data_IF_472266314347
#
_entry.id   IF_472266314347
#
_cell.length_a   1.000
_cell.length_b   1.000
_cell.length_c   1.000
_cell.angle_alpha   90.00
_cell.angle_beta   90.00
_cell.angle_gamma   90.00
#
_symmetry.space_group_name_H-M   'P 1'
#
loop_
_entity.id
_entity.type
_entity.pdbx_description
1 polymer ?
#
# COMPACT_ATOMS: atom_id res chain seq x y z
N UNK A 1 28.74 2.78 24.76
CA UNK A 1 28.15 3.97 25.93
C UNK A 1 26.51 3.76 25.36
N UNK A 2 25.87 3.14 26.95
CA UNK A 2 24.22 2.85 26.58
C UNK A 2 23.77 4.29 27.10
N UNK A 3 23.08 4.86 25.82
CA UNK A 3 23.09 6.19 25.77
C UNK A 3 21.97 7.02 27.02
N UNK A 4 20.39 6.28 26.85
CA UNK A 4 19.59 5.96 28.13
C UNK A 4 19.30 4.73 28.52
N UNK A 5 19.13 4.94 29.95
CA UNK A 5 18.46 3.54 30.61
C UNK A 5 16.60 3.60 30.35
N UNK A 6 16.65 3.70 28.78
CA UNK A 6 14.96 3.50 28.30
C UNK A 6 14.54 2.35 28.24
N UNK A 7 13.52 2.32 29.43
CA UNK A 7 12.69 1.08 29.39
C UNK A 7 11.76 0.94 28.45
N UNK A 8 11.72 -0.19 27.34
CA UNK A 8 11.05 -0.09 26.47
C UNK A 8 10.04 -1.24 26.45
N UNK A 9 9.13 -0.74 27.25
CA UNK A 9 7.81 -2.23 27.76
C UNK A 9 8.15 -2.89 26.80
N UNK A 10 7.47 -4.32 26.79
CA UNK A 10 7.36 -5.45 25.66
C UNK A 10 5.88 -5.73 25.87
N UNK A 11 4.96 -5.41 25.57
CA UNK A 11 3.40 -6.40 25.56
C UNK A 11 3.28 -7.43 24.58
N UNK A 12 3.28 -8.92 24.96
CA UNK A 12 3.68 -9.54 23.95
C UNK A 12 4.87 -9.46 23.01
N UNK A 13 4.54 -10.04 22.17
CA UNK A 13 6.10 -9.92 21.23
C UNK A 13 6.32 -8.87 20.49
N UNK A 14 5.89 -7.51 20.95
CA UNK A 14 5.95 -6.18 20.67
C UNK A 14 5.90 -5.29 21.47
N UNK A 15 7.02 -4.47 21.23
CA UNK A 15 7.59 -3.29 21.95
C UNK A 15 6.07 -2.24 22.19
N UNK A 16 5.74 -1.73 23.23
CA UNK A 16 4.81 -0.80 23.68
C UNK A 16 4.95 0.19 23.62
N UNK A 17 5.90 0.71 22.50
CA UNK A 17 5.95 2.17 21.90
C UNK A 17 5.27 3.23 22.53
N UNK A 18 3.91 3.03 22.31
CA UNK A 18 2.58 3.93 22.78
C UNK A 18 2.49 3.94 24.78
N UNK A 19 2.79 3.20 25.30
CA UNK A 19 2.47 2.89 26.61
C UNK A 19 3.91 3.70 27.64
N UNK A 20 5.35 3.70 26.31
CA UNK A 20 6.52 4.66 26.62
C UNK A 20 5.69 5.72 26.14
N UNK A 21 5.46 6.24 25.13
CA UNK A 21 5.23 7.87 24.84
C UNK A 21 4.60 8.53 25.35
N UNK A 22 3.88 7.81 26.01
CA UNK A 22 2.64 8.33 27.56
C UNK A 22 3.46 8.72 28.89
N UNK A 23 4.05 7.93 29.06
CA UNK A 23 4.91 8.72 30.33
C UNK A 23 6.38 9.38 30.21
N UNK A 24 6.74 9.46 29.04
CA UNK A 24 8.33 9.63 28.36
C UNK A 24 8.09 11.03 28.29
N UNK A 25 8.46 12.41 28.67
CA UNK A 25 9.21 13.38 28.14
C UNK A 25 10.49 13.18 27.05
N UNK A 26 10.06 13.34 26.00
CA UNK A 26 11.22 12.89 25.24
C UNK A 26 11.94 13.84 24.49
N UNK A 27 13.45 13.61 24.68
CA UNK A 27 14.39 14.48 24.24
C UNK A 27 15.61 13.52 22.97
N UNK A 28 16.10 14.63 22.61
CA UNK A 28 16.97 14.13 21.34
C UNK A 28 17.48 12.66 21.66
N UNK A 29 18.27 12.01 22.92
CA UNK A 29 19.05 11.06 22.96
C UNK A 29 17.82 9.94 22.92
N UNK A 30 16.82 10.12 23.79
CA UNK A 30 15.28 9.26 23.65
C UNK A 30 15.30 8.87 22.34
N UNK A 31 14.63 9.88 21.24
CA UNK A 31 14.41 9.55 20.29
C UNK A 31 15.38 9.06 19.46
N UNK A 32 16.68 9.12 19.47
CA UNK A 32 18.12 8.62 18.92
C UNK A 32 17.24 6.79 19.53
N UNK A 33 17.42 7.10 20.15
CA UNK A 33 17.64 5.53 20.90
C UNK A 33 16.27 4.68 20.61
N UNK A 34 15.42 5.34 20.49
CA UNK A 34 13.80 4.64 20.16
C UNK A 34 14.81 4.02 18.41
N UNK A 35 14.84 5.03 17.22
CA UNK A 35 15.00 5.11 16.52
C UNK A 35 16.12 3.62 16.21
N UNK A 36 17.22 3.95 16.71
CA UNK A 36 18.10 2.28 17.00
C UNK A 36 17.67 1.71 17.17
N UNK A 37 16.59 1.36 18.46
CA UNK A 37 16.02 0.14 19.07
C UNK A 37 15.22 -0.40 17.65
N UNK A 38 14.48 0.26 16.99
CA UNK A 38 13.92 -0.23 15.55
C UNK A 38 14.64 -0.40 14.80
N UNK A 39 15.50 0.03 14.30
CA UNK A 39 16.83 -0.20 13.17
C UNK A 39 17.12 -1.63 13.62
N UNK A 40 17.65 -1.92 14.90
CA UNK A 40 18.25 -3.01 15.44
C UNK A 40 17.23 -4.10 15.59
N UNK A 41 15.97 -3.70 15.81
CA UNK A 41 14.62 -4.81 15.49
C UNK A 41 14.88 -5.12 14.78
N UNK A 42 14.87 -4.11 13.49
CA UNK A 42 14.55 -4.93 11.86
C UNK A 42 15.63 -5.83 11.40
N UNK A 43 16.96 -5.30 11.44
CA UNK A 43 18.38 -5.95 11.59
C UNK A 43 18.23 -7.16 12.14
N UNK A 44 17.53 -7.65 12.70
CA UNK A 44 17.30 -9.01 13.59
C UNK A 44 16.48 -9.48 13.37
N UNK A 45 15.47 -9.24 12.45
CA UNK A 45 14.17 -9.72 12.01
C UNK A 45 13.15 -10.13 12.68
N UNK A 46 13.60 -8.91 14.03
CA UNK A 46 12.16 -8.92 15.03
C UNK A 46 11.41 -8.10 14.49
N UNK A 47 9.86 -8.12 15.45
CA UNK A 47 8.80 -7.76 14.81
C UNK A 47 8.84 -6.14 15.49
N UNK A 48 9.27 -5.01 14.72
CA UNK A 48 9.55 -3.64 15.57
C UNK A 48 7.81 -2.83 15.88
N UNK A 49 8.03 -2.01 16.08
CA UNK A 49 6.80 -1.25 16.72
C UNK A 49 5.81 -0.89 15.40
N UNK A 50 4.36 -1.07 15.76
CA UNK A 50 3.05 -0.51 15.03
C UNK A 50 3.42 0.70 14.27
N UNK A 51 3.05 1.07 12.93
CA UNK A 51 3.32 2.53 12.18
C UNK A 51 2.26 3.15 13.01
N UNK A 52 1.03 2.74 13.62
CA UNK A 52 0.23 3.97 14.45
C UNK A 52 1.25 4.62 15.66
N UNK A 53 1.90 3.70 16.40
CA UNK A 53 2.81 4.33 17.63
C UNK A 53 4.13 5.19 16.75
N UNK A 54 4.48 4.95 15.77
CA UNK A 54 5.44 5.17 14.97
C UNK A 54 4.97 6.44 14.65
N UNK A 55 3.66 6.89 14.07
CA UNK A 55 3.09 8.19 13.95
C UNK A 55 3.06 9.12 14.82
N UNK A 56 2.33 8.49 16.46
CA UNK A 56 2.59 9.25 17.60
C UNK A 56 4.35 9.78 17.91
N UNK A 57 4.73 8.34 17.77
CA UNK A 57 6.56 9.14 17.71
C UNK A 57 6.95 10.32 17.41
N UNK A 58 6.31 10.62 15.95
CA UNK A 58 6.57 11.53 14.88
C UNK A 58 6.38 12.80 15.90
N UNK A 59 4.43 12.47 15.41
CA UNK A 59 3.91 13.88 16.11
C UNK A 59 4.07 14.44 17.43
N UNK A 60 4.63 13.70 18.31
CA UNK A 60 5.56 14.01 19.71
C UNK A 60 6.96 14.42 19.61
N UNK A 61 7.91 14.24 19.51
CA UNK A 61 8.85 14.90 18.62
C UNK A 61 8.71 16.23 17.87
N UNK A 62 8.04 16.22 17.32
CA UNK A 62 7.29 17.69 16.62
C UNK A 62 6.72 18.75 17.69
N UNK A 63 6.56 17.94 18.64
CA UNK A 63 5.98 19.43 19.92
C UNK A 63 6.96 19.02 20.87
N UNK A 64 7.78 18.39 21.31
CA UNK A 64 8.59 18.85 22.39
C UNK A 64 9.91 19.13 21.95
N UNK A 65 10.01 18.45 20.53
CA UNK A 65 11.47 18.82 19.87
C UNK A 65 11.35 19.70 18.48
N UNK A 66 12.69 19.80 18.16
CA UNK A 66 13.42 20.39 16.78
C UNK A 66 13.40 19.22 16.00
N UNK A 67 12.71 18.58 15.81
CA UNK A 67 12.88 17.29 14.81
C UNK A 67 13.50 17.22 13.63
N UNK A 68 14.71 17.05 13.02
CA UNK A 68 15.48 17.32 11.89
C UNK A 68 14.22 16.38 11.12
N UNK A 69 14.50 16.87 9.80
CA UNK A 69 14.42 15.96 8.29
C UNK A 69 14.64 14.33 8.62
N UNK A 70 16.00 14.02 8.75
CA UNK A 70 16.81 13.02 9.07
C UNK A 70 16.36 12.23 9.86
N UNK A 71 15.61 12.28 10.91
CA UNK A 71 15.05 11.69 11.92
C UNK A 71 13.45 11.10 11.14
N UNK A 72 12.66 12.09 10.69
CA UNK A 72 11.59 12.04 9.95
C UNK A 72 11.61 10.68 8.87
N UNK A 73 12.60 11.05 8.06
CA UNK A 73 12.91 10.07 6.97
C UNK A 73 12.93 8.26 7.85
N UNK A 74 13.75 8.44 8.62
CA UNK A 74 14.30 7.19 9.73
C UNK A 74 13.11 6.06 10.22
N UNK A 75 12.43 7.50 10.75
CA UNK A 75 10.87 6.36 11.14
C UNK A 75 10.08 6.22 10.05
N UNK A 76 9.84 7.34 9.10
CA UNK A 76 8.99 6.70 7.86
C UNK A 76 9.26 5.97 7.39
N UNK A 77 11.17 5.61 7.18
CA UNK A 77 11.46 3.90 7.09
C UNK A 77 11.08 2.63 7.97
N UNK A 78 10.74 3.01 9.03
CA UNK A 78 10.30 1.82 9.71
C UNK A 78 8.85 1.59 9.59
N UNK A 79 8.23 2.85 9.29
CA UNK A 79 6.75 2.39 9.40
C UNK A 79 6.23 2.15 7.68
N UNK A 80 7.13 1.91 6.71
CA UNK A 80 7.34 1.50 4.97
C UNK A 80 7.88 0.24 5.07
N UNK A 81 8.67 -0.27 6.11
CA UNK A 81 9.48 -1.18 6.09
C UNK A 81 7.88 -2.62 6.85
N UNK A 82 7.22 -1.99 8.14
CA UNK A 82 6.06 -2.80 8.72
C UNK A 82 5.15 -2.89 7.71
N UNK A 83 4.72 -2.59 6.26
CA UNK A 83 4.03 -2.68 4.85
C UNK A 83 3.03 -1.19 4.99
N UNK A 84 3.08 -0.57 6.39
CA UNK A 84 2.27 0.49 6.45
C UNK A 84 2.15 1.87 5.75
N UNK A 85 1.72 3.13 5.54
CA UNK A 85 2.05 4.33 5.28
C UNK A 85 1.03 5.15 6.15
N UNK A 86 2.19 6.45 6.35
CA UNK A 86 1.45 7.14 7.35
C UNK A 86 0.27 8.03 6.86
N UNK A 87 -0.79 7.90 7.84
CA UNK A 87 -2.23 8.04 7.69
C UNK A 87 -2.41 9.92 7.56
N UNK A 88 -1.35 10.71 8.05
CA UNK A 88 -1.37 11.63 8.29
C UNK A 88 -0.12 12.37 7.83
N UNK A 89 0.16 13.10 6.40
CA UNK A 89 0.92 13.66 6.41
C UNK A 89 1.29 14.74 5.59
N UNK A 90 1.81 16.04 5.32
CA UNK A 90 1.64 17.29 5.50
C UNK A 90 2.23 17.51 3.96
N UNK A 91 1.95 18.48 2.93
CA UNK A 91 2.83 18.72 1.93
C UNK A 91 4.59 18.95 1.76
N UNK A 92 4.53 19.57 3.15
CA UNK A 92 5.70 19.69 3.29
C UNK A 92 6.69 17.95 3.75
N UNK A 93 5.62 17.43 4.55
CA UNK A 93 6.65 16.01 4.56
C UNK A 93 6.15 15.14 3.22
N UNK A 94 5.91 14.92 2.43
CA UNK A 94 5.53 13.87 1.56
C UNK A 94 6.66 14.09 0.78
N UNK A 95 7.61 14.86 0.05
CA UNK A 95 9.36 14.68 -0.29
C UNK A 95 10.01 13.60 0.85
N UNK A 96 9.59 13.82 2.28
CA UNK A 96 10.47 12.68 3.04
C UNK A 96 9.64 11.24 2.89
N UNK A 97 8.65 11.49 2.82
CA UNK A 97 7.83 9.95 2.81
C UNK A 97 8.77 9.45 1.58
N UNK A 98 8.62 10.13 0.24
CA UNK A 98 9.02 9.43 -1.08
C UNK A 98 10.20 9.48 -0.91
N UNK A 99 11.54 9.84 -0.52
CA UNK A 99 12.79 9.87 -0.18
C UNK A 99 12.87 8.73 0.62
N UNK A 100 12.15 8.77 1.70
CA UNK A 100 12.69 6.99 2.75
C UNK A 100 12.26 5.93 2.18
N UNK A 101 10.50 6.17 1.34
CA UNK A 101 10.18 5.15 -0.12
C UNK A 101 11.60 4.56 -0.95
N UNK A 102 12.47 5.63 -1.40
CA UNK A 102 12.82 5.18 -2.21
C UNK A 102 14.44 5.04 -1.45
N UNK A 103 14.89 4.64 -0.36
CA UNK A 103 15.71 4.14 0.35
C UNK A 103 15.58 3.15 0.56
N UNK A 104 14.17 2.22 0.90
CA UNK A 104 13.87 1.41 1.01
C UNK A 104 13.13 0.71 -0.11
N UNK A 105 13.66 0.85 -1.59
CA UNK A 105 13.45 -0.05 -2.62
C UNK A 105 14.95 -0.89 -2.84
N UNK A 106 16.11 -0.40 -2.42
CA UNK A 106 17.21 -1.83 -2.84
C UNK A 106 16.57 -2.82 -1.64
N UNK A 107 16.32 -2.38 -0.14
CA UNK A 107 16.05 -3.81 0.67
C UNK A 107 14.72 -4.77 0.16
N UNK A 108 13.65 -3.60 -0.56
CA UNK A 108 13.14 -4.94 -1.78
C UNK A 108 13.01 -5.38 -2.30
N UNK A 109 14.05 -5.32 -2.72
CA UNK A 109 14.94 -5.96 -4.36
C UNK A 109 15.46 -7.06 -3.27
N UNK A 110 16.32 -6.91 -2.72
CA UNK A 110 17.05 -7.91 -2.40
C UNK A 110 16.08 -8.97 -1.46
N UNK A 111 15.04 -8.71 -0.54
CA UNK A 111 14.32 -9.15 0.25
C UNK A 111 13.43 -10.81 -0.53
N UNK A 112 14.36 -11.74 -1.01
CA UNK A 112 13.56 -12.96 -1.15
C UNK A 112 13.06 -13.86 -0.32
N UNK A 113 13.69 -13.41 1.00
CA UNK A 113 12.95 -13.90 2.16
C UNK A 113 12.04 -12.87 2.89
N UNK A 114 10.61 -12.97 3.03
CA UNK A 114 9.49 -12.27 3.55
C UNK A 114 10.42 -11.43 5.18
N UNK A 115 11.48 -11.49 5.63
CA UNK A 115 11.49 -11.38 7.08
C UNK A 115 12.05 -10.20 7.44
N UNK A 116 12.84 -9.46 6.07
CA UNK A 116 13.01 -7.73 6.27
C UNK A 116 11.99 -6.69 5.77
N UNK A 117 11.95 -6.71 4.53
CA UNK A 117 10.67 -5.73 4.22
C UNK A 117 9.67 -6.43 3.75
N UNK A 118 8.28 -5.98 4.46
CA UNK A 118 6.82 -6.03 4.26
C UNK A 118 6.03 -4.95 3.77
N UNK A 119 6.71 -4.37 2.19
CA UNK A 119 5.76 -3.37 1.49
C UNK A 119 5.42 -4.03 0.40
N UNK A 120 3.92 -3.75 0.07
CA UNK A 120 3.01 -4.65 -1.10
C UNK A 120 3.21 -3.91 -2.05
N UNK A 121 3.67 -4.60 -3.41
CA UNK A 121 4.16 -4.02 -4.58
C UNK A 121 2.81 -3.46 -5.58
N UNK A 122 1.42 -3.92 -5.04
CA UNK A 122 0.43 -3.12 -5.79
C UNK A 122 0.34 -1.42 -4.73
N UNK A 123 0.33 -1.51 -3.59
CA UNK A 123 0.64 -0.63 -2.56
C UNK A 123 1.31 0.66 -3.24
N UNK A 124 2.59 -0.03 -3.42
CA UNK A 124 3.99 0.65 -4.03
C UNK A 124 3.84 1.57 -5.35
N UNK A 125 3.02 0.59 -6.11
CA UNK A 125 2.78 1.10 -7.62
C UNK A 125 1.40 2.40 -7.21
N UNK A 126 0.68 1.81 -6.81
CA UNK A 126 -0.96 2.72 -6.51
C UNK A 126 -0.03 4.26 -5.83
N UNK A 127 0.50 4.12 -4.78
CA UNK A 127 1.42 5.38 -3.90
C UNK A 127 2.38 6.27 -4.30
N UNK A 128 3.25 5.48 -5.02
CA UNK A 128 4.45 5.66 -5.55
C UNK A 128 4.97 5.42 -6.62
N UNK A 129 4.47 5.17 -7.55
CA UNK A 129 3.99 5.23 -9.03
C UNK A 129 5.67 3.78 -9.49
N UNK A 130 5.86 3.54 -8.41
CA UNK A 130 7.18 2.33 -8.99
C UNK A 130 6.97 1.34 -7.39
N UNK A 131 7.97 0.25 -7.04
CA UNK A 131 8.22 -0.87 -6.55
C UNK A 131 9.61 -1.34 -6.80
N UNK A 132 9.78 -2.95 -6.30
CA UNK A 132 11.42 -3.05 -6.35
C UNK A 132 11.54 -3.49 -7.50
N UNK A 133 10.55 -3.95 -8.40
CA UNK A 133 10.58 -4.94 -9.89
C UNK A 133 9.60 -4.24 -10.85
N UNK A 134 8.93 -2.99 -10.41
CA UNK A 134 7.89 -2.34 -11.63
C UNK A 134 7.72 -0.91 -11.73
N UNK A 135 8.29 0.01 -12.18
CA UNK A 135 8.16 1.44 -12.12
C UNK A 135 6.67 1.45 -13.43
N UNK A 136 5.68 2.37 -13.31
CA UNK A 136 4.91 3.07 -13.84
C UNK A 136 6.05 4.28 -15.32
N UNK A 137 5.44 3.65 -16.37
CA UNK A 137 6.74 4.75 -17.06
C UNK A 137 6.56 6.13 -17.64
N UNK A 138 5.49 6.47 -16.75
CA UNK A 138 5.16 8.01 -17.13
C UNK A 138 5.13 8.85 -15.99
N UNK A 139 6.06 8.68 -15.32
CA UNK A 139 5.67 9.52 -13.92
C UNK A 139 6.37 11.30 -14.24
N UNK A 140 5.03 12.07 -14.49
CA UNK A 140 5.20 13.33 -14.16
C UNK A 140 5.31 13.04 -12.29
N UNK A 141 6.12 13.97 -11.59
CA UNK A 141 7.09 14.11 -10.87
C UNK A 141 5.29 14.03 -9.59
N UNK A 142 5.05 13.16 -9.02
CA UNK A 142 3.35 12.96 -8.60
C UNK A 142 3.44 14.08 -7.53
N UNK A 143 2.74 14.59 -7.25
CA UNK A 143 2.41 16.06 -6.17
C UNK A 143 1.40 15.32 -5.12
N UNK A 144 1.74 15.79 -4.12
CA UNK A 144 1.09 15.62 -2.68
C UNK A 144 -0.42 15.65 -2.91
N UNK A 145 -0.90 16.26 -3.77
CA UNK A 145 -2.60 16.17 -4.20
C UNK A 145 -2.75 15.17 -4.28
N UNK A 146 -2.28 14.61 -5.68
CA UNK A 146 -2.18 12.99 -6.17
C UNK A 146 -1.90 12.05 -5.18
N UNK A 147 -0.84 12.10 -4.51
CA UNK A 147 -0.88 10.79 -3.72
C UNK A 147 -1.88 10.86 -2.56
N UNK A 148 -2.21 12.17 -2.20
CA UNK A 148 -3.82 12.19 -1.00
C UNK A 148 -4.25 11.71 -1.97
N UNK A 149 -4.73 11.57 -3.08
CA UNK A 149 -6.59 11.25 -3.94
C UNK A 149 -6.51 9.32 -3.71
N UNK A 150 -4.47 9.24 -4.25
CA UNK A 150 -4.27 7.75 -4.12
C UNK A 150 -4.53 6.64 -2.90
N UNK A 151 -3.91 7.48 -2.28
CA UNK A 151 -3.68 7.07 -0.40
C UNK A 151 -5.28 7.07 -0.16
N UNK A 152 -6.42 8.00 -0.29
CA UNK A 152 -8.14 7.58 -0.30
C UNK A 152 -8.72 6.62 -0.77
N UNK A 153 -8.10 6.36 -2.04
CA UNK A 153 -8.77 5.71 -3.49
C UNK A 153 -8.15 3.85 -2.67
N UNK A 154 -6.67 3.87 -2.10
CA UNK A 154 -6.21 2.68 -1.57
C UNK A 154 -6.79 2.35 -0.38
N UNK A 155 -6.79 3.23 0.41
CA UNK A 155 -7.51 3.15 1.52
C UNK A 155 -8.85 2.60 2.01
N UNK A 156 -9.56 2.94 0.63
CA UNK A 156 -11.23 2.57 0.69
C UNK A 156 -11.41 1.39 0.27
N UNK A 157 -10.63 0.66 -0.64
CA UNK A 157 -10.04 -0.86 -0.87
C UNK A 157 -9.98 -1.41 -0.12
N UNK A 158 -8.87 -0.93 0.95
CA UNK A 158 -8.48 -1.79 2.18
C UNK A 158 -9.39 -2.21 3.25
N UNK A 159 -11.03 -1.14 2.91
CA UNK A 159 -11.60 -1.51 4.06
C UNK A 159 -12.46 -2.91 4.06
N UNK A 160 -12.04 -3.43 2.98
CA UNK A 160 -13.41 -4.61 2.84
C UNK A 160 -12.40 -6.05 3.13
N UNK A 161 -12.90 -6.93 3.67
CA UNK A 161 -12.58 -8.24 4.02
C UNK A 161 -13.01 -9.64 3.00
N UNK A 162 -14.08 -9.36 1.91
CA UNK A 162 -14.40 -10.16 1.18
C UNK A 162 -15.24 -9.31 0.06
N UNK A 163 -14.75 -10.25 -1.26
CA UNK A 163 -15.70 -9.55 -2.39
C UNK A 163 -17.22 -8.95 -2.49
N UNK A 164 -17.70 -9.60 -1.80
CA UNK A 164 -19.04 -9.59 -1.74
C UNK A 164 -19.39 -8.29 -0.66
N UNK A 165 -18.64 -8.29 -0.05
CA UNK A 165 -18.77 -6.50 0.59
C UNK A 165 -18.22 -5.14 -0.01
N UNK A 166 -17.53 -5.66 -1.05
CA UNK A 166 -17.22 -3.99 -1.99
C UNK A 166 -18.73 -4.38 -3.03
N UNK A 167 -19.12 -5.58 -3.89
CA UNK A 167 -19.76 -5.54 -4.26
C UNK A 167 -21.24 -4.70 -3.60
N UNK A 168 -21.21 -4.94 -2.77
CA UNK A 168 -22.41 -4.58 -1.81
C UNK A 168 -22.44 -3.04 -1.89
N UNK A 169 -21.25 -2.22 -2.14
CA UNK A 169 -20.83 -0.60 -1.57
C UNK A 169 -20.31 -0.30 -2.77
N UNK A 170 -20.95 -0.32 -4.07
CA UNK A 170 -20.15 0.35 -5.29
C UNK A 170 -20.22 1.79 -5.28
N UNK A 171 -21.39 2.43 -3.99
CA UNK A 171 -21.53 3.92 -4.20
C UNK A 171 -20.33 4.28 -3.18
N UNK A 172 -19.31 3.61 -2.57
CA UNK A 172 -18.02 4.09 -2.36
C UNK A 172 -16.79 3.72 -3.43
N UNK A 173 -17.27 2.93 -4.27
CA UNK A 173 -15.96 2.90 -5.15
C UNK A 173 -16.46 4.22 -6.44
N UNK A 174 -17.58 4.63 -6.37
CA UNK A 174 -18.28 5.44 -7.89
C UNK A 174 -17.36 6.93 -7.79
N UNK A 175 -17.18 7.70 -6.40
CA UNK A 175 -16.36 8.71 -6.66
C UNK A 175 -14.92 8.63 -7.05
N UNK A 176 -14.07 7.17 -6.72
CA UNK A 176 -12.89 7.11 -7.61
C UNK A 176 -12.67 6.62 -8.84
N UNK A 177 -14.00 5.84 -9.23
CA UNK A 177 -13.94 5.73 -10.74
C UNK A 177 -14.37 6.76 -11.38
N UNK A 178 -14.67 8.08 -10.89
CA UNK A 178 -14.58 8.97 -11.56
C UNK A 178 -14.15 10.02 -11.77
N UNK A 179 -12.98 9.87 -10.73
CA UNK A 179 -11.68 10.65 -10.64
C UNK A 179 -10.85 10.01 -11.82
N UNK A 180 -10.35 11.25 -12.59
CA UNK A 180 -9.60 10.66 -13.94
C UNK A 180 -7.56 9.95 -13.45
N UNK A 181 -7.21 11.04 -12.74
CA UNK A 181 -6.02 10.40 -11.87
C UNK A 181 -6.16 9.10 -11.43
N UNK A 182 -6.87 8.77 -10.67
CA UNK A 182 -7.47 7.46 -9.87
C UNK A 182 -7.28 6.03 -11.21
N UNK A 183 -8.42 6.71 -12.17
CA UNK A 183 -8.65 5.54 -12.76
C UNK A 183 -7.30 5.46 -13.89
N UNK A 184 -7.13 6.60 -14.16
CA UNK A 184 -5.42 6.18 -14.85
C UNK A 184 -3.89 5.16 -14.06
N UNK A 185 -4.07 5.99 -12.91
CA UNK A 185 -3.19 4.81 -11.99
C UNK A 185 -3.69 3.85 -11.72
N UNK A 186 -4.63 3.49 -11.54
CA UNK A 186 -5.33 1.66 -11.56
C UNK A 186 -5.25 1.22 -13.04
N UNK A 187 -5.45 1.41 -14.42
CA UNK A 187 -5.23 1.14 -15.84
C UNK A 187 -3.47 1.03 -15.80
N UNK A 188 -2.49 1.70 -15.16
CA UNK A 188 -1.16 2.01 -15.53
C UNK A 188 -0.27 0.78 -14.26
N UNK A 189 -1.31 0.31 -13.24
CA UNK A 189 -0.80 -0.07 -11.94
C UNK A 189 -0.81 -1.87 -12.31
N UNK A 190 -2.27 -1.92 -13.20
CA UNK A 190 -2.65 -3.14 -13.98
C UNK A 190 -2.19 -3.65 -14.95
N UNK A 191 -1.90 -2.69 -15.81
CA UNK A 191 -1.39 -2.79 -17.02
C UNK A 191 0.31 -3.38 -16.66
N UNK A 192 0.95 -2.25 -15.89
CA UNK A 192 2.82 -3.01 -15.50
C UNK A 192 2.79 -4.02 -14.62
N UNK A 193 1.50 -4.92 -14.16
CA UNK A 193 1.66 -6.02 -13.49
C UNK A 193 0.46 -7.17 -14.28
N UNK A 194 0.24 -7.07 -15.45
CA UNK A 194 -0.01 -7.66 -16.64
C UNK A 194 -1.28 -8.31 -15.92
N UNK A 195 -2.25 -8.15 -15.17
CA UNK A 195 -3.22 -7.85 -14.03
C UNK A 195 -2.93 -9.28 -13.33
N UNK A 196 -1.74 -10.18 -13.04
CA UNK A 196 -1.46 -10.84 -12.06
C UNK A 196 -1.66 -10.22 -10.90
N UNK A 197 -2.29 -11.53 -9.99
CA UNK A 197 -1.68 -11.42 -8.61
C UNK A 197 -0.81 -11.90 -8.35
N UNK A 198 -0.32 -10.83 -7.09
CA UNK A 198 1.02 -10.96 -6.31
C UNK A 198 1.81 -12.30 -5.95
N UNK A 199 2.23 -13.29 -6.50
CA UNK A 199 2.56 -14.50 -6.34
C UNK A 199 3.05 -14.38 -4.64
N UNK A 200 2.37 -15.29 -3.71
CA UNK A 200 2.87 -15.05 -2.34
C UNK A 200 4.05 -15.92 -2.56
N UNK A 201 5.27 -15.48 -2.12
CA UNK A 201 6.68 -16.26 -2.69
C UNK A 201 7.39 -16.81 -1.98
N UNK A 202 5.96 -17.65 -0.88
CA UNK A 202 6.70 -19.04 -0.10
C UNK A 202 5.40 -19.62 -0.49
N UNK A 203 3.92 -19.71 -0.94
CA UNK A 203 3.74 -20.94 -1.56
C UNK A 203 3.52 -20.95 -3.00
N UNK A 204 3.80 -21.92 -3.75
CA UNK A 204 3.57 -22.80 -4.75
C UNK A 204 2.03 -22.07 -5.36
N UNK A 205 1.22 -21.87 -4.41
CA UNK A 205 -0.08 -21.47 -4.72
C UNK A 205 -0.33 -19.90 -5.24
N UNK A 206 -0.33 -19.66 -6.15
CA UNK A 206 -1.00 -18.16 -6.82
C UNK A 206 -2.73 -18.06 -6.30
N UNK A 207 -3.23 -17.24 -5.97
CA UNK A 207 -4.33 -16.77 -5.35
C UNK A 207 -4.71 -15.79 -6.21
N UNK A 208 -6.31 -16.11 -6.56
CA UNK A 208 -6.97 -15.22 -7.36
C UNK A 208 -7.73 -14.09 -6.15
N UNK A 209 -7.57 -14.32 -4.94
CA UNK A 209 -8.64 -14.02 -4.11
C UNK A 209 -7.81 -12.51 -3.46
N UNK A 210 -6.93 -11.85 -4.36
CA UNK A 210 -6.27 -10.48 -3.47
C UNK A 210 -7.28 -9.72 -3.87
N UNK A 211 -8.10 -9.04 -2.54
CA UNK A 211 -9.07 -8.23 -2.42
C UNK A 211 -8.81 -6.88 -3.42
N UNK A 212 -6.93 -6.42 -2.92
CA UNK A 212 -7.31 -4.89 -3.46
C UNK A 212 -7.21 -4.91 -5.01
N UNK A 213 -6.66 -6.44 -5.69
CA UNK A 213 -6.40 -6.78 -6.99
C UNK A 213 -7.94 -5.87 -8.03
N UNK A 214 -9.05 -7.01 -6.96
CA UNK A 214 -10.85 -6.44 -7.10
C UNK A 214 -11.13 -5.15 -7.05
N UNK A 215 -10.85 -4.71 -6.09
CA UNK A 215 -10.95 -3.21 -5.40
C UNK A 215 -10.35 -2.27 -6.81
N UNK A 216 -9.68 -2.69 -7.59
CA UNK A 216 -9.04 -1.55 -8.28
C UNK A 216 -9.72 -2.05 -9.34
N UNK A 217 -9.83 -3.62 -10.09
CA UNK A 217 -10.76 -3.55 -11.34
C UNK A 217 -11.94 -3.35 -11.34
N UNK A 218 -12.85 -3.33 -9.99
CA UNK A 218 -13.90 -2.69 -9.92
C UNK A 218 -14.38 -1.19 -9.63
N UNK A 219 -13.46 -0.65 -9.76
CA UNK A 219 -13.29 0.82 -9.89
C UNK A 219 -13.02 0.97 -11.45
N UNK A 220 -12.48 0.22 -12.08
CA UNK A 220 -12.62 0.62 -13.55
C UNK A 220 -14.13 0.14 -13.99
N UNK A 221 -14.39 -0.93 -13.66
CA UNK A 221 -15.36 -1.35 -14.31
C UNK A 221 -17.06 -0.33 -14.27
N UNK A 222 -16.80 0.39 -13.22
CA UNK A 222 -17.91 1.36 -12.67
C UNK A 222 -17.73 2.81 -13.82
N UNK A 223 -16.57 2.86 -14.53
CA UNK A 223 -15.67 3.90 -15.22
C UNK A 223 -16.47 3.56 -16.88
N UNK A 224 -17.24 4.33 -17.10
CA UNK A 224 -17.96 3.83 -18.68
C UNK A 224 -16.78 4.07 -20.01
N UNK A 225 -16.21 5.19 -19.69
CA UNK A 225 -14.96 5.54 -20.79
C UNK A 225 -13.49 4.51 -20.64
N UNK A 226 -13.61 3.88 -19.42
CA UNK A 226 -12.25 2.70 -20.00
C UNK A 226 -12.86 1.12 -19.46
N UNK A 227 -13.73 0.87 -18.92
CA UNK A 227 -14.68 -0.68 -19.43
C UNK A 227 -14.16 -1.29 -19.90
N UNK A 228 -13.80 -1.23 -21.04
CA UNK A 228 -14.27 -1.96 -21.89
C UNK A 228 -12.84 -2.06 -22.90
N UNK A 229 -11.94 -0.84 -22.78
CA UNK A 229 -10.96 -1.30 -23.11
C UNK A 229 -9.62 -2.03 -21.80
N UNK A 230 -10.29 -1.90 -20.69
CA UNK A 230 -9.96 -2.46 -19.73
C UNK A 230 -10.23 -4.22 -19.21
N UNK A 231 -11.13 -4.93 -20.05
CA UNK A 231 -11.98 -5.66 -20.46
C UNK A 231 -11.00 -6.11 -21.74
N UNK A 232 -10.92 -5.50 -22.68
CA UNK A 232 -10.52 -6.01 -23.57
C UNK A 232 -8.83 -6.47 -23.19
N UNK A 233 -7.62 -5.70 -22.81
CA UNK A 233 -6.81 -5.88 -21.99
C UNK A 233 -6.57 -7.17 -21.31
N UNK A 234 -7.47 -7.32 -20.23
CA UNK A 234 -7.22 -8.47 -19.91
C UNK A 234 -7.81 -10.23 -20.28
N UNK A 235 -8.57 -10.10 -21.21
CA UNK A 235 -9.07 -11.60 -22.01
C UNK A 235 -7.75 -10.76 -22.93
N UNK A 236 -7.40 -10.48 -23.61
CA UNK A 236 -6.06 -10.47 -24.05
C UNK A 236 -4.72 -11.21 -23.54
N UNK A 237 -4.63 -11.44 -22.42
CA UNK A 237 -3.79 -11.52 -21.98
C UNK A 237 -4.10 -13.00 -21.15
N UNK A 238 -5.06 -13.50 -21.87
CA UNK A 238 -5.70 -14.95 -21.23
C UNK A 238 -4.99 -16.01 -21.36
N UNK A 239 -4.04 -16.44 -22.23
CA UNK A 239 -2.75 -17.14 -22.09
C UNK A 239 -1.57 -16.87 -21.01
N UNK A 240 -1.58 -15.70 -20.70
CA UNK A 240 -0.37 -15.10 -19.74
C UNK A 240 -0.75 -15.39 -18.19
N UNK A 241 -2.51 -14.97 -17.86
CA UNK A 241 -2.61 -15.04 -16.40
C UNK A 241 -3.02 -16.32 -16.24
N UNK A 242 -1.85 -16.72 -14.47
CA UNK A 242 -2.46 -18.18 -14.69
C UNK A 242 -3.82 -18.23 -13.58
N UNK A 243 -4.06 -19.34 -13.26
CA UNK A 243 -5.86 -19.51 -12.90
C UNK A 243 -6.90 -18.64 -13.89
N UNK A 244 -6.70 -18.27 -15.17
CA UNK A 244 -7.66 -17.60 -15.66
C UNK A 244 -9.25 -18.00 -15.31
N UNK A 245 -9.49 -18.76 -15.49
CA UNK A 245 -10.66 -19.23 -15.61
C UNK A 245 -11.46 -18.98 -13.87
N UNK A 246 -11.14 -18.96 -12.78
CA UNK A 246 -11.10 -18.65 -11.37
C UNK A 246 -10.98 -17.14 -11.70
N UNK A 247 -10.48 -16.38 -12.55
CA UNK A 247 -10.58 -15.06 -12.41
C UNK A 247 -12.40 -14.15 -13.19
N UNK A 248 -12.03 -15.22 -14.58
CA UNK A 248 -13.42 -15.24 -14.93
C UNK A 248 -14.75 -15.40 -14.00
N UNK A 249 -14.33 -16.58 -13.03
CA UNK A 249 -15.50 -16.53 -11.87
C UNK A 249 -16.13 -15.28 -11.14
N UNK A 250 -14.62 -14.58 -10.45
CA UNK A 250 -15.00 -13.50 -10.10
C UNK A 250 -15.36 -12.07 -10.65
N UNK A 251 -14.72 -12.16 -12.10
CA UNK A 251 -15.01 -11.09 -12.92
C UNK A 251 -16.28 -11.18 -13.41
N UNK A 252 -16.97 -11.97 -13.42
CA UNK A 252 -18.47 -12.60 -13.43
C UNK A 252 -19.48 -12.03 -12.46
N UNK A 253 -18.96 -12.31 -11.14
CA UNK A 253 -19.58 -11.71 -10.25
C UNK A 253 -19.46 -10.22 -10.24
N UNK A 254 -18.14 -9.51 -10.68
CA UNK A 254 -18.17 -8.22 -10.78
C UNK A 254 -19.01 -7.48 -11.61
N UNK A 255 -18.85 -7.81 -12.69
CA UNK A 255 -19.96 -7.49 -13.87
C UNK A 255 -21.42 -8.15 -13.01
N UNK A 256 -21.89 -8.66 -13.09
CA UNK A 256 -23.37 -8.85 -12.63
C UNK A 256 -23.02 -7.84 -11.52
N UNK A 257 -22.33 -7.90 -10.31
CA UNK A 257 -22.78 -6.41 -9.18
C UNK A 257 -22.74 -4.89 -9.74
N UNK A 258 -21.88 -4.73 -10.92
CA UNK A 258 -22.25 -3.67 -11.47
C UNK A 258 -23.62 -3.17 -12.36
N UNK A 259 -24.21 -4.37 -12.56
CA UNK A 259 -25.72 -4.56 -13.41
C UNK A 259 -26.09 -3.77 -14.35
N UNK A 260 -24.97 -3.56 -15.15
CA UNK A 260 -24.91 -2.36 -16.20
C UNK A 260 -25.36 -3.39 -17.28
N UNK A 261 -26.18 -3.44 -18.04
CA UNK A 261 -26.82 -4.31 -19.26
C UNK A 261 -25.60 -4.05 -20.12
N UNK A 262 -25.19 -2.65 -21.05
CA UNK A 262 -24.11 -2.71 -21.89
C UNK A 262 -23.17 -3.63 -21.27
N UNK A 263 -22.73 -3.33 -19.97
CA UNK A 263 -21.43 -3.71 -19.53
C UNK A 263 -21.46 -5.42 -19.60
N UNK A 264 -22.72 -5.82 -19.45
CA UNK A 264 -23.17 -7.27 -19.25
C UNK A 264 -22.72 -7.81 -20.77
N UNK A 265 -23.84 -7.47 -21.81
CA UNK A 265 -24.11 -7.82 -22.69
C UNK A 265 -22.13 -7.69 -23.58
N UNK A 266 -21.41 -6.45 -23.44
CA UNK A 266 -20.05 -6.45 -24.18
C UNK A 266 -19.23 -7.89 -23.56
N UNK A 267 -19.05 -7.61 -22.14
CA UNK A 267 -18.66 -9.07 -21.64
C UNK A 267 -18.80 -10.54 -22.23
N UNK A 268 -20.03 -10.90 -21.93
CA UNK A 268 -20.82 -11.72 -22.55
C UNK A 268 -20.07 -12.38 -24.08
N UNK A 269 -20.16 -11.28 -24.94
CA UNK A 269 -19.36 -11.32 -25.79
C UNK A 269 -17.78 -12.02 -26.33
N UNK A 270 -17.04 -11.45 -25.15
CA UNK A 270 -15.42 -12.05 -24.60
C UNK A 270 -15.21 -13.43 -24.37
N UNK A 271 -16.16 -13.52 -23.24
CA UNK A 271 -15.89 -14.87 -22.95
C UNK A 271 -16.14 -15.92 -23.94
#
# INVERSE_FOLDING_TARGET
MKRSNIFYPTSGNSRDLVGLLFNLTLDDEKLEDIIELEEESHRKNEQGVDAEALELLIKKAKKELKINPEDVERIYIQILRGGSVPRKISAAEYPLLVSSFQRLIPELRENVSFTRAHFDTYKALVLFGESSHYSISNQSSQSFASYSVYLKAWSQINKYSHMRGMAAKLDKFRPFSEDVAVVNRFQEVLDCTNYQHMRVIRSEYYSVSTLYFWGMLLTLLLNKDVRFSVLDKFFSLSNSIPLFDEHIENLDFFVEAVGDAELSAYYSSKK
#
